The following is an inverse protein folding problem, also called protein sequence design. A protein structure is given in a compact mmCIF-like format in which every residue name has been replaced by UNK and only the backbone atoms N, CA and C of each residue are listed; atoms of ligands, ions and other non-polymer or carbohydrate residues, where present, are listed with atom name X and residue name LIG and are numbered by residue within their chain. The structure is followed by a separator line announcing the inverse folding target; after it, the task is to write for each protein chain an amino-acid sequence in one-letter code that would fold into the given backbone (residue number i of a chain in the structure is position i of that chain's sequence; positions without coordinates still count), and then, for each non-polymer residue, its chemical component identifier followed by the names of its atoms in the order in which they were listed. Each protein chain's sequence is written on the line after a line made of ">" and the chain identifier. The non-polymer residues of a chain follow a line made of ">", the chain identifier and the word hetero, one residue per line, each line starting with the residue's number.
data_IF_797454485239
#
_entry.id   IF_797454485239
#
_cell.length_a   1.000
_cell.length_b   1.000
_cell.length_c   1.000
_cell.angle_alpha   90.00
_cell.angle_beta   90.00
_cell.angle_gamma   90.00
#
_symmetry.space_group_name_H-M   'P 1'
#
loop_
_entity.id
_entity.type
_entity.pdbx_description
1 polymer ?
#
# COMPACT_ATOMS: atom_id res chain seq x y z
N UNK A 1 -26.61 22.52 -67.03
CA UNK A 1 -26.99 22.79 -66.11
C UNK A 1 -26.12 22.22 -64.81
N UNK A 2 -25.87 22.65 -63.71
CA UNK A 2 -25.37 22.07 -62.53
C UNK A 2 -25.33 20.66 -61.68
N UNK A 3 -24.44 19.60 -61.64
CA UNK A 3 -23.72 18.86 -61.05
C UNK A 3 -24.19 18.82 -59.48
N UNK A 4 -24.99 18.06 -59.03
CA UNK A 4 -25.70 18.55 -57.54
C UNK A 4 -24.65 17.57 -56.68
N UNK A 5 -23.49 17.86 -56.66
CA UNK A 5 -22.56 16.80 -55.88
C UNK A 5 -22.68 17.36 -54.65
N UNK A 6 -22.85 16.17 -53.60
CA UNK A 6 -21.74 16.28 -52.39
C UNK A 6 -22.40 16.75 -51.32
N UNK A 7 -23.44 16.51 -50.23
CA UNK A 7 -22.71 16.18 -48.83
C UNK A 7 -23.27 14.69 -48.11
N UNK A 8 -22.56 13.52 -48.39
CA UNK A 8 -22.89 12.63 -46.82
C UNK A 8 -21.97 13.22 -45.48
N UNK A 9 -23.50 13.62 -44.76
CA UNK A 9 -22.46 13.85 -43.46
C UNK A 9 -21.80 12.57 -43.00
N UNK A 10 -20.45 12.47 -42.91
CA UNK A 10 -20.47 11.21 -42.26
C UNK A 10 -20.18 11.29 -40.66
N UNK A 11 -20.97 10.98 -39.83
CA UNK A 11 -21.46 11.06 -38.70
C UNK A 11 -20.27 10.08 -37.76
N UNK A 12 -18.51 10.31 -37.74
CA UNK A 12 -17.90 9.26 -37.56
C UNK A 12 -18.39 8.83 -36.07
N UNK A 13 -19.07 7.81 -35.72
CA UNK A 13 -19.20 7.74 -34.26
C UNK A 13 -18.04 6.42 -33.83
N UNK A 14 -17.55 7.47 -32.93
CA UNK A 14 -15.92 6.33 -32.28
C UNK A 14 -16.99 6.29 -31.13
N UNK A 15 -17.64 5.10 -30.94
CA UNK A 15 -17.77 4.37 -29.39
C UNK A 15 -17.01 3.88 -28.69
N UNK A 16 -15.78 4.00 -29.59
CA UNK A 16 -14.75 3.35 -28.47
C UNK A 16 -14.14 4.53 -27.49
N UNK A 17 -13.85 5.04 -28.26
CA UNK A 17 -12.79 6.29 -27.32
C UNK A 17 -13.55 7.02 -26.38
N UNK A 18 -14.96 7.01 -26.64
CA UNK A 18 -15.69 7.72 -25.12
C UNK A 18 -15.58 6.44 -24.02
N UNK A 19 -15.55 5.54 -24.55
CA UNK A 19 -15.76 4.53 -23.63
C UNK A 19 -13.93 4.46 -23.22
N UNK A 20 -12.75 4.58 -23.72
CA UNK A 20 -11.94 4.40 -23.23
C UNK A 20 -11.39 6.05 -22.65
N UNK A 21 -11.85 7.20 -23.23
CA UNK A 21 -11.95 8.09 -22.27
C UNK A 21 -12.67 8.41 -20.94
N UNK A 22 -13.37 7.24 -20.75
CA UNK A 22 -13.86 6.99 -19.75
C UNK A 22 -13.48 6.11 -18.67
N UNK A 23 -13.04 4.40 -18.97
CA UNK A 23 -12.16 4.16 -18.00
C UNK A 23 -10.68 4.91 -17.89
N UNK A 24 -10.13 5.53 -18.60
CA UNK A 24 -8.98 6.62 -18.33
C UNK A 24 -9.78 7.70 -17.04
N UNK A 25 -10.65 8.12 -17.20
CA UNK A 25 -11.29 9.12 -16.25
C UNK A 25 -11.75 7.77 -15.13
N UNK A 26 -11.91 7.05 -14.67
CA UNK A 26 -12.11 6.24 -13.55
C UNK A 26 -11.11 5.79 -13.38
N UNK A 27 -10.09 5.54 -13.79
CA UNK A 27 -8.58 5.10 -13.39
C UNK A 27 -8.11 5.80 -12.82
N UNK A 28 -8.03 7.32 -13.31
CA UNK A 28 -7.46 8.44 -12.78
C UNK A 28 -8.08 9.06 -11.48
N UNK A 29 -9.63 8.86 -11.38
CA UNK A 29 -10.37 8.97 -10.40
C UNK A 29 -9.83 7.92 -9.10
N UNK A 30 -10.18 6.77 -9.24
CA UNK A 30 -9.58 5.61 -8.66
C UNK A 30 -8.04 6.15 -8.12
N UNK A 31 -7.24 6.12 -8.47
CA UNK A 31 -5.40 6.67 -8.50
C UNK A 31 -5.52 7.87 -7.61
N UNK A 32 -6.33 8.73 -7.83
CA UNK A 32 -6.46 10.06 -7.37
C UNK A 32 -7.26 9.86 -5.43
N UNK A 33 -8.08 9.19 -5.59
CA UNK A 33 -8.43 7.95 -4.61
C UNK A 33 -7.43 7.42 -3.41
N UNK A 34 -6.66 6.59 -3.94
CA UNK A 34 -5.91 5.69 -3.49
C UNK A 34 -4.86 6.78 -2.97
N UNK A 35 -4.20 7.37 -3.36
CA UNK A 35 -3.01 8.21 -3.23
C UNK A 35 -3.72 9.46 -2.37
N UNK A 36 -4.71 10.33 -2.17
CA UNK A 36 -5.22 10.50 -1.28
C UNK A 36 -5.40 10.28 0.04
N UNK A 37 -6.25 8.69 0.59
CA UNK A 37 -6.11 7.77 1.39
C UNK A 37 -4.59 7.64 2.01
N UNK A 38 -3.80 7.18 1.11
CA UNK A 38 -2.40 6.69 1.57
C UNK A 38 -1.60 7.58 1.86
N UNK A 39 -1.32 9.19 1.41
CA UNK A 39 -1.08 10.00 1.85
C UNK A 39 -1.75 10.96 3.43
N UNK A 40 -3.01 10.44 3.72
CA UNK A 40 -3.77 10.87 5.23
C UNK A 40 -3.04 9.73 5.78
N UNK A 41 -3.57 8.16 5.23
CA UNK A 41 -2.95 7.51 6.50
C UNK A 41 -1.53 7.07 7.12
N UNK A 42 -0.69 7.33 5.79
CA UNK A 42 1.03 8.01 6.86
C UNK A 42 1.46 9.06 6.80
N UNK A 43 0.77 10.10 6.96
CA UNK A 43 0.40 11.49 8.04
C UNK A 43 1.29 11.66 8.71
N UNK A 44 1.26 10.69 9.49
CA UNK A 44 1.67 10.43 11.41
C UNK A 44 2.82 9.39 11.09
N UNK A 45 3.03 8.76 9.86
CA UNK A 45 4.42 7.68 10.63
C UNK A 45 5.31 8.33 11.17
N UNK A 46 6.07 7.47 12.11
CA UNK A 46 7.58 8.00 12.49
C UNK A 46 8.06 8.11 11.38
N UNK A 47 9.03 9.11 11.48
CA UNK A 47 10.29 9.26 10.35
C UNK A 47 11.42 9.77 11.53
N UNK A 48 12.29 8.80 10.82
CA UNK A 48 14.08 8.54 11.52
C UNK A 48 14.15 7.18 12.05
N UNK A 49 15.62 7.07 12.75
CA UNK A 49 15.96 6.15 13.58
C UNK A 49 14.64 5.76 14.24
N UNK A 50 14.65 3.90 14.12
CA UNK A 50 14.14 3.72 15.12
C UNK A 50 14.33 3.37 16.47
N UNK A 51 13.29 3.75 17.58
CA UNK A 51 13.78 3.86 18.94
C UNK A 51 14.63 2.64 19.62
N UNK A 52 15.94 3.40 20.35
CA UNK A 52 16.37 2.48 21.34
C UNK A 52 15.51 1.72 21.97
N UNK A 53 15.81 0.15 22.14
CA UNK A 53 14.87 -0.75 22.68
C UNK A 53 15.58 -1.89 23.16
N UNK A 54 16.05 -1.80 24.35
CA UNK A 54 17.35 -2.52 25.18
C UNK A 54 16.21 -3.59 26.09
N UNK A 55 15.94 -4.55 26.33
CA UNK A 55 15.61 -4.95 27.47
C UNK A 55 15.27 -6.69 27.61
N UNK A 56 15.44 -7.54 28.67
CA UNK A 56 15.42 -8.58 29.11
C UNK A 56 14.58 -9.32 28.87
N UNK A 57 14.60 -10.08 27.67
CA UNK A 57 13.92 -11.29 27.35
C UNK A 57 13.40 -12.28 28.40
N UNK A 58 11.51 -12.34 28.89
CA UNK A 58 10.98 -12.91 29.12
C UNK A 58 11.10 -14.71 29.02
N UNK A 59 11.83 -14.90 28.49
CA UNK A 59 12.23 -16.35 28.33
C UNK A 59 13.22 -17.29 28.72
N UNK A 60 13.11 -18.93 29.30
CA UNK A 60 14.28 -19.35 30.07
C UNK A 60 15.64 -18.70 29.85
N UNK A 61 15.97 -18.41 29.21
CA UNK A 61 17.64 -17.70 28.60
C UNK A 61 17.71 -16.54 29.46
N UNK A 62 16.71 -15.82 29.63
CA UNK A 62 16.90 -13.95 30.64
C UNK A 62 17.56 -13.45 29.28
N UNK A 63 17.93 -13.52 28.17
CA UNK A 63 19.30 -12.95 27.45
C UNK A 63 19.07 -11.59 27.67
N UNK A 64 19.72 -10.68 27.63
CA UNK A 64 19.96 -9.24 27.02
C UNK A 64 19.71 -9.18 25.38
N UNK A 65 18.65 -8.04 25.02
CA UNK A 65 18.57 -7.77 23.54
C UNK A 65 18.63 -6.87 23.64
N UNK A 66 20.00 -5.97 22.60
CA UNK A 66 19.32 -4.58 22.21
C UNK A 66 19.62 -4.40 20.90
N UNK A 67 18.28 -3.68 20.45
CA UNK A 67 18.48 -3.38 18.53
C UNK A 67 19.55 -2.84 18.28
N UNK A 68 20.40 -2.55 18.49
CA UNK A 68 21.63 -1.78 18.48
C UNK A 68 22.56 -3.29 17.66
N UNK A 69 22.14 -4.67 18.08
CA UNK A 69 23.02 -5.59 17.83
C UNK A 69 22.84 -6.07 16.24
N UNK A 70 21.36 -5.45 15.76
CA UNK A 70 20.71 -5.81 14.55
C UNK A 70 21.19 -4.84 13.78
N UNK A 71 21.84 -3.97 13.85
CA UNK A 71 22.19 -3.03 12.78
C UNK A 71 22.65 -3.45 11.46
N UNK A 72 22.38 -2.76 10.50
CA UNK A 72 23.02 -3.33 9.04
C UNK A 72 21.94 -4.72 8.57
N UNK A 73 21.34 -4.96 8.84
CA UNK A 73 20.43 -5.67 8.89
C UNK A 73 18.61 -5.51 8.84
N UNK A 74 17.69 -5.73 7.99
CA UNK A 74 16.05 -5.53 8.21
C UNK A 74 15.86 -6.11 8.91
N UNK A 75 15.17 -5.75 10.18
CA UNK A 75 14.81 -6.36 11.44
C UNK A 75 13.58 -5.79 11.53
N UNK A 76 12.21 -6.85 11.55
CA UNK A 76 10.94 -6.33 11.91
C UNK A 76 10.85 -6.84 13.09
N UNK A 77 9.91 -5.65 14.28
CA UNK A 77 9.68 -5.75 15.36
C UNK A 77 8.29 -5.99 15.45
N UNK A 78 7.66 -6.77 15.84
CA UNK A 78 6.58 -7.07 16.16
C UNK A 78 5.43 -6.65 17.46
N UNK A 79 4.98 -5.67 18.10
CA UNK A 79 4.55 -5.36 19.49
C UNK A 79 3.12 -6.43 19.31
N UNK A 80 2.87 -7.30 20.53
CA UNK A 80 1.40 -8.13 20.39
C UNK A 80 1.35 -8.11 21.84
N UNK A 81 0.26 -8.73 22.04
CA UNK A 81 -0.30 -8.67 23.57
C UNK A 81 -1.42 -10.43 23.68
N UNK A 82 -1.16 -10.97 24.52
CA UNK A 82 -1.95 -12.26 24.52
C UNK A 82 -3.63 -12.13 24.59
N UNK A 83 -4.08 -10.71 25.09
CA UNK A 83 -5.37 -10.53 24.90
C UNK A 83 -5.86 -9.84 23.71
N UNK A 84 -5.13 -9.60 22.87
CA UNK A 84 -5.08 -8.94 21.62
C UNK A 84 -5.26 -9.69 20.45
N UNK A 85 -7.15 -9.89 20.19
CA UNK A 85 -7.65 -10.64 19.09
C UNK A 85 -6.80 -10.45 17.85
N UNK A 86 -6.79 -9.45 17.06
CA UNK A 86 -6.68 -9.05 16.14
C UNK A 86 -5.18 -9.14 16.02
N UNK A 87 -4.06 -9.10 16.95
CA UNK A 87 -2.94 -9.72 16.81
C UNK A 87 -2.71 -11.26 16.70
N UNK A 88 -3.86 -12.27 17.51
CA UNK A 88 -3.95 -13.70 16.72
C UNK A 88 -4.64 -14.10 15.95
N UNK A 89 -5.05 -13.50 14.60
CA UNK A 89 -5.37 -13.40 13.38
C UNK A 89 -4.53 -12.90 12.40
N UNK A 90 -3.75 -11.98 12.74
CA UNK A 90 -2.75 -11.52 12.34
C UNK A 90 -1.29 -12.13 12.40
N UNK A 91 -1.04 -13.16 13.26
CA UNK A 91 0.27 -13.82 13.57
C UNK A 91 0.80 -14.54 12.84
N UNK A 92 -0.22 -15.29 12.28
CA UNK A 92 0.61 -16.42 10.86
C UNK A 92 1.04 -15.63 9.44
N UNK A 93 0.68 -14.48 9.45
CA UNK A 93 1.18 -13.62 8.49
C UNK A 93 2.53 -13.36 8.47
N UNK A 94 2.39 -12.58 10.08
CA UNK A 94 3.99 -11.94 10.31
C UNK A 94 4.84 -13.08 10.51
N UNK A 95 4.43 -14.02 11.03
CA UNK A 95 5.68 -15.50 11.36
C UNK A 95 6.46 -16.14 10.27
N UNK A 96 5.32 -16.05 8.69
CA UNK A 96 5.81 -16.48 7.18
C UNK A 96 6.98 -15.30 6.80
N UNK A 97 7.43 -14.28 7.41
CA UNK A 97 8.53 -12.92 7.42
C UNK A 97 9.31 -13.55 7.66
N UNK A 98 9.66 -14.32 9.07
CA UNK A 98 10.54 -14.86 9.49
C UNK A 98 11.58 -15.94 8.66
N UNK A 99 10.70 -16.63 8.32
CA UNK A 99 10.89 -17.86 7.66
C UNK A 99 11.63 -17.46 5.65
N UNK A 100 11.59 -16.55 5.27
CA UNK A 100 12.40 -16.50 4.62
C UNK A 100 13.88 -15.60 4.76
#
# INVERSE_FOLDING_TARGET
>A
MARRLSRRHEVVSMPQVRRVAGWLAQLALFLVILFGIQAWMTRDAPRGPAPELSGKLLNADQRMVDLADYRGKPLLVHFWATWCPVCKFSHGAVESVSRD
#
